data_IF_851367198659
#
_entry.id   IF_851367198659
#
_cell.length_a   1.000
_cell.length_b   1.000
_cell.length_c   1.000
_cell.angle_alpha   90.00
_cell.angle_beta   90.00
_cell.angle_gamma   90.00
#
_symmetry.space_group_name_H-M   'P 1'
#
loop_
_entity.id
_entity.type
_entity.pdbx_description
1 polymer ?
#
# COMPACT_ATOMS: atom_id res chain seq x y z
N UNK A 1 71.17 4.64 -66.59
CA UNK A 1 71.20 6.12 -67.35
C UNK A 1 69.92 6.77 -66.65
N UNK A 2 69.65 7.95 -65.94
CA UNK A 2 69.00 8.74 -65.58
C UNK A 2 67.06 7.94 -65.00
N UNK A 3 66.65 8.41 -63.71
CA UNK A 3 66.91 9.52 -62.73
C UNK A 3 65.16 9.51 -62.51
N UNK A 4 65.18 9.38 -60.58
CA UNK A 4 64.39 9.40 -60.28
C UNK A 4 63.77 11.03 -59.68
N UNK A 5 62.90 11.54 -60.30
CA UNK A 5 62.32 13.02 -59.74
C UNK A 5 61.68 12.93 -58.64
N UNK A 6 61.76 12.95 -57.54
CA UNK A 6 60.97 12.70 -56.28
C UNK A 6 60.22 14.45 -56.31
N UNK A 7 58.98 14.75 -56.11
CA UNK A 7 58.25 15.87 -55.68
C UNK A 7 57.97 16.39 -54.20
N UNK A 8 58.62 17.57 -54.16
CA UNK A 8 58.47 18.22 -52.77
C UNK A 8 57.40 18.55 -52.56
N UNK A 9 56.54 18.13 -51.69
CA UNK A 9 55.02 18.79 -51.10
C UNK A 9 55.92 19.90 -50.32
N UNK A 10 55.47 21.26 -50.52
CA UNK A 10 55.64 22.59 -49.54
C UNK A 10 55.23 22.74 -48.39
N UNK A 11 55.55 22.63 -47.11
CA UNK A 11 54.93 22.35 -45.80
C UNK A 11 54.72 23.92 -45.39
N UNK A 12 53.31 24.62 -45.71
CA UNK A 12 53.46 25.92 -45.04
C UNK A 12 53.49 25.76 -43.56
N UNK A 13 54.08 26.73 -43.03
CA UNK A 13 54.40 26.93 -41.56
C UNK A 13 53.34 28.08 -40.82
N UNK A 14 52.26 27.39 -40.70
CA UNK A 14 51.33 28.11 -39.87
C UNK A 14 52.34 28.73 -38.48
N UNK A 15 52.25 30.33 -38.40
CA UNK A 15 52.63 30.71 -36.94
C UNK A 15 52.00 30.12 -35.62
N UNK A 16 53.12 30.18 -34.58
CA UNK A 16 52.43 29.86 -33.08
C UNK A 16 50.89 30.72 -32.73
N UNK A 17 51.14 31.99 -33.63
CA UNK A 17 49.96 33.08 -33.17
C UNK A 17 48.95 32.40 -33.71
N UNK A 18 48.75 32.05 -34.94
CA UNK A 18 47.27 31.75 -35.36
C UNK A 18 47.19 30.33 -35.20
N UNK A 19 48.21 29.33 -34.33
CA UNK A 19 47.25 28.41 -33.97
C UNK A 19 46.57 28.59 -32.34
N UNK A 20 46.99 29.58 -31.46
CA UNK A 20 46.43 30.31 -30.58
C UNK A 20 45.33 31.10 -30.61
N UNK A 21 44.79 31.89 -32.00
CA UNK A 21 43.72 32.30 -32.49
C UNK A 21 42.63 31.31 -32.78
N UNK A 22 43.34 30.82 -32.99
CA UNK A 22 41.79 29.71 -33.51
C UNK A 22 41.68 28.98 -32.39
N UNK A 23 42.18 28.86 -31.75
CA UNK A 23 42.16 27.71 -30.27
C UNK A 23 41.34 28.80 -29.96
N UNK A 24 41.32 29.72 -29.61
CA UNK A 24 40.23 31.08 -28.92
C UNK A 24 39.01 31.43 -29.73
N UNK A 25 38.78 31.49 -31.00
CA UNK A 25 37.88 31.25 -31.65
C UNK A 25 37.00 30.09 -31.47
N UNK A 26 37.58 28.50 -31.60
CA UNK A 26 37.10 27.37 -31.09
C UNK A 26 36.60 27.40 -29.67
N UNK A 27 36.77 28.11 -28.67
CA UNK A 27 36.29 28.03 -27.14
C UNK A 27 35.23 29.07 -26.64
N UNK A 28 35.13 30.33 -27.84
CA UNK A 28 34.30 31.29 -28.05
C UNK A 28 32.99 30.18 -28.56
N UNK A 29 33.10 29.86 -29.71
CA UNK A 29 32.34 29.12 -30.17
C UNK A 29 31.29 27.67 -29.56
N UNK A 30 32.51 27.12 -28.98
CA UNK A 30 31.68 25.89 -27.95
C UNK A 30 30.80 26.65 -26.77
N UNK A 31 31.18 28.27 -26.27
CA UNK A 31 30.45 28.86 -25.64
C UNK A 31 29.17 29.72 -26.08
N UNK A 32 28.92 29.49 -27.12
CA UNK A 32 27.96 30.33 -27.49
C UNK A 32 26.84 28.86 -27.74
N UNK A 33 27.69 27.43 -27.89
CA UNK A 33 26.47 26.06 -28.70
C UNK A 33 25.68 25.98 -27.48
N UNK A 34 26.54 26.07 -26.04
CA UNK A 34 25.92 25.86 -24.74
C UNK A 34 24.69 26.84 -24.18
N UNK A 35 24.71 28.14 -25.05
CA UNK A 35 24.06 28.84 -24.34
C UNK A 35 22.28 29.07 -24.97
N UNK A 36 22.58 27.98 -26.19
CA UNK A 36 20.93 28.52 -26.90
C UNK A 36 19.63 27.67 -26.60
N UNK A 37 19.87 26.80 -25.71
CA UNK A 37 18.79 25.69 -25.37
C UNK A 37 18.54 26.52 -24.02
N UNK A 38 17.26 27.56 -23.95
CA UNK A 38 16.53 27.81 -22.84
C UNK A 38 15.63 29.06 -23.27
N UNK A 39 14.23 28.57 -23.41
CA UNK A 39 13.00 29.59 -22.76
C UNK A 39 11.97 29.46 -24.85
N UNK A 40 10.78 29.15 -24.04
CA UNK A 40 9.42 29.15 -25.12
C UNK A 40 8.73 28.19 -26.12
N UNK A 41 8.31 27.41 -26.07
CA UNK A 41 6.89 27.50 -25.51
C UNK A 41 5.86 26.48 -25.71
N UNK A 42 4.83 26.30 -24.61
CA UNK A 42 3.82 25.41 -24.77
C UNK A 42 3.58 24.04 -24.68
N UNK A 43 3.05 23.52 -23.52
CA UNK A 43 1.83 22.16 -23.18
C UNK A 43 2.96 21.30 -23.60
N UNK A 44 2.79 20.53 -22.17
CA UNK A 44 1.82 18.85 -21.72
C UNK A 44 2.81 18.72 -20.41
N UNK A 45 2.25 18.98 -19.50
CA UNK A 45 2.87 18.55 -18.21
C UNK A 45 2.19 17.15 -17.97
N UNK A 46 3.09 15.90 -18.44
CA UNK A 46 3.32 14.70 -17.78
C UNK A 46 3.96 14.73 -16.29
N UNK A 47 3.86 15.42 -15.36
CA UNK A 47 4.46 14.80 -13.86
C UNK A 47 4.68 13.75 -13.77
N UNK A 48 5.21 12.71 -14.09
CA UNK A 48 6.14 12.11 -13.15
C UNK A 48 7.54 12.27 -13.65
N UNK A 49 8.12 12.89 -12.68
CA UNK A 49 9.30 12.74 -12.73
C UNK A 49 9.92 11.21 -12.36
N UNK A 50 10.75 10.24 -13.04
CA UNK A 50 11.16 9.17 -12.94
C UNK A 50 13.00 9.50 -11.93
N UNK A 51 12.44 9.60 -10.76
CA UNK A 51 13.70 9.62 -10.20
C UNK A 51 14.77 8.69 -10.33
N UNK A 52 15.72 8.89 -11.19
CA UNK A 52 16.66 8.06 -11.53
C UNK A 52 17.26 7.15 -10.33
N UNK A 53 17.83 6.07 -10.51
CA UNK A 53 18.15 5.53 -9.13
C UNK A 53 19.23 6.20 -8.54
N UNK A 54 20.18 6.75 -8.97
CA UNK A 54 21.10 7.57 -8.35
C UNK A 54 20.49 8.93 -7.59
N UNK A 55 19.91 9.02 -7.87
CA UNK A 55 18.35 10.51 -6.90
C UNK A 55 17.69 10.03 -6.08
N UNK A 56 17.21 8.73 -5.83
CA UNK A 56 16.67 8.15 -5.00
C UNK A 56 18.08 7.12 -4.33
N UNK A 57 19.30 7.31 -4.44
CA UNK A 57 20.43 6.94 -3.34
C UNK A 57 21.05 8.50 -2.60
N UNK A 58 21.13 9.26 -3.80
CA UNK A 58 21.19 10.39 -3.54
C UNK A 58 20.25 11.15 -2.23
N UNK A 59 19.14 11.13 -2.07
CA UNK A 59 18.32 11.13 -0.78
C UNK A 59 17.91 9.86 0.08
N UNK A 60 18.40 9.97 1.18
CA UNK A 60 18.51 8.39 2.48
C UNK A 60 17.25 7.98 2.38
N UNK A 61 16.91 7.44 0.85
CA UNK A 61 15.46 6.94 1.82
C UNK A 61 15.32 5.94 1.99
N UNK A 62 14.60 4.61 2.56
CA UNK A 62 14.34 4.05 3.03
C UNK A 62 13.38 3.23 2.62
N UNK A 63 13.09 2.05 2.33
CA UNK A 63 11.99 1.24 2.06
C UNK A 63 11.72 0.19 2.94
N UNK A 64 10.33 0.33 3.18
CA UNK A 64 9.56 -0.31 3.69
C UNK A 64 8.61 -1.55 2.99
N UNK A 65 8.90 -2.94 2.77
CA UNK A 65 7.70 -3.69 2.02
C UNK A 65 7.50 -4.74 3.46
N UNK A 66 6.34 -5.53 3.05
CA UNK A 66 5.63 -6.09 4.02
C UNK A 66 4.79 -7.16 3.29
N UNK A 67 4.91 -8.54 3.67
CA UNK A 67 3.53 -9.94 3.33
C UNK A 67 3.01 -9.97 4.55
N UNK A 68 1.74 -11.35 3.82
CA UNK A 68 1.12 -11.37 5.10
C UNK A 68 1.18 -12.63 4.85
N UNK A 69 0.67 -13.70 6.08
CA UNK A 69 0.23 -15.33 5.69
C UNK A 69 -0.54 -15.36 4.62
N UNK A 70 -0.01 -16.59 3.69
CA UNK A 70 -0.23 -17.05 2.65
C UNK A 70 -2.03 -17.54 2.35
N UNK A 71 -2.50 -17.99 3.40
CA UNK A 71 -4.17 -17.66 3.32
C UNK A 71 -5.06 -17.02 3.71
N UNK A 72 -4.43 -15.55 4.03
CA UNK A 72 -5.17 -14.52 4.27
C UNK A 72 -5.70 -13.94 2.95
N UNK A 73 -7.17 -13.11 3.10
CA UNK A 73 -7.74 -13.37 1.87
C UNK A 73 -7.35 -11.81 1.49
N UNK A 74 -8.31 -11.46 0.78
CA UNK A 74 -8.14 -9.72 -0.11
C UNK A 74 -8.24 -8.87 1.35
N UNK A 75 -9.28 -9.13 1.94
CA UNK A 75 -10.23 -8.07 2.78
C UNK A 75 -8.91 -7.84 4.07
N UNK A 76 -8.77 -8.63 4.32
CA UNK A 76 -7.57 -9.15 5.77
C UNK A 76 -6.96 -8.27 4.90
N UNK A 77 -5.86 -8.46 3.73
CA UNK A 77 -4.99 -8.02 3.82
C UNK A 77 -4.69 -6.52 3.55
N UNK A 78 -5.99 -5.96 3.20
CA UNK A 78 -6.17 -4.61 3.01
C UNK A 78 -6.13 -3.76 3.94
N UNK A 79 -6.79 -4.40 5.33
CA UNK A 79 -6.67 -4.48 6.49
C UNK A 79 -5.52 -4.02 7.48
N UNK A 80 -4.18 -4.92 6.75
CA UNK A 80 -2.71 -5.11 6.87
C UNK A 80 -2.45 -3.67 6.85
N UNK A 81 -2.75 -3.70 5.20
CA UNK A 81 -2.02 -2.18 5.13
C UNK A 81 -2.56 -1.41 5.53
N UNK A 82 -3.75 -0.66 6.53
CA UNK A 82 -4.10 -0.01 7.19
C UNK A 82 -2.70 0.36 8.59
N UNK A 83 -2.04 -0.94 8.74
CA UNK A 83 -1.43 -1.12 9.78
C UNK A 83 -0.20 -0.67 9.29
N UNK A 84 0.15 -1.39 8.19
CA UNK A 84 1.46 -0.98 7.92
C UNK A 84 1.65 0.66 7.60
N UNK A 85 0.61 1.43 7.05
CA UNK A 85 0.46 2.88 6.48
C UNK A 85 0.63 3.53 7.73
N UNK A 86 0.36 3.30 8.99
CA UNK A 86 0.57 3.90 10.42
C UNK A 86 1.61 3.90 10.80
N UNK A 87 2.51 2.52 10.64
CA UNK A 87 3.66 2.23 10.67
C UNK A 87 4.76 3.19 10.16
N UNK A 88 4.75 3.46 8.84
CA UNK A 88 5.14 4.25 7.99
C UNK A 88 5.15 5.81 8.17
N UNK A 89 3.78 6.13 8.72
CA UNK A 89 3.59 7.85 9.20
C UNK A 89 4.52 7.69 10.80
N UNK A 90 4.37 6.67 11.45
CA UNK A 90 5.19 7.08 13.01
C UNK A 90 6.75 6.56 11.90
N UNK A 91 7.42 6.46 11.22
CA UNK A 91 8.89 5.84 10.98
C UNK A 91 9.18 7.59 10.14
N UNK A 92 8.33 8.40 9.59
CA UNK A 92 8.22 8.91 8.67
C UNK A 92 8.53 10.58 9.79
N UNK A 93 7.98 10.31 10.72
CA UNK A 93 8.65 11.49 11.59
C UNK A 93 10.42 11.77 12.13
N UNK A 94 11.06 10.37 11.51
CA UNK A 94 12.39 10.22 11.92
C UNK A 94 13.45 10.10 10.55
N UNK A 95 12.60 9.77 9.57
CA UNK A 95 13.65 9.59 8.01
C UNK A 95 12.39 9.40 7.18
N UNK A 96 12.91 9.57 5.81
CA UNK A 96 12.10 9.34 4.31
C UNK A 96 12.39 7.95 4.33
N UNK A 97 10.78 7.64 4.52
CA UNK A 97 10.39 5.87 4.47
C UNK A 97 9.57 5.81 3.21
N UNK A 98 9.39 5.32 2.35
CA UNK A 98 8.24 4.61 1.65
C UNK A 98 7.71 3.19 1.51
N UNK A 99 6.74 3.57 1.83
CA UNK A 99 5.82 1.82 1.36
C UNK A 99 5.17 1.46 0.15
N UNK A 100 6.29 -0.36 0.09
CA UNK A 100 6.35 -0.70 -1.35
C UNK A 100 4.94 -1.95 -1.07
N UNK A 101 4.42 -1.34 -2.08
CA UNK A 101 3.07 -2.11 -1.86
C UNK A 101 3.12 -3.57 -2.46
N UNK A 102 2.73 -4.49 -1.42
CA UNK A 102 2.84 -5.68 -2.07
C UNK A 102 2.02 -6.21 -3.29
N UNK A 103 2.36 -7.36 -4.34
CA UNK A 103 1.67 -7.66 -5.42
C UNK A 103 0.79 -8.25 -4.93
N UNK A 104 -0.65 -8.32 -5.54
CA UNK A 104 -1.44 -9.35 -5.25
C UNK A 104 -1.08 -10.48 -6.13
N UNK A 105 -1.46 -12.05 -5.74
CA UNK A 105 -0.96 -12.96 -5.77
C UNK A 105 -2.03 -13.97 -4.90
N UNK A 106 -2.15 -15.32 -5.29
CA UNK A 106 -2.35 -16.55 -4.93
C UNK A 106 -3.30 -16.32 -3.59
N UNK A 107 -4.44 -15.75 -3.45
CA UNK A 107 -5.27 -15.74 -2.53
C UNK A 107 -5.94 -16.57 -2.82
N UNK A 108 -6.21 -17.57 -1.45
CA UNK A 108 -6.89 -18.72 -1.47
C UNK A 108 -8.16 -19.00 -1.68
N UNK A 109 -8.83 -17.66 -2.21
CA UNK A 109 -10.44 -17.67 -2.83
C UNK A 109 -10.36 -17.24 -4.20
N UNK A 110 -8.97 -16.94 -4.43
CA UNK A 110 -9.13 -16.40 -5.64
C UNK A 110 -8.24 -18.00 -6.86
N UNK A 111 -9.63 -18.78 -6.77
CA UNK A 111 -9.26 -20.04 -8.18
C UNK A 111 -9.97 -19.68 -9.24
N UNK A 112 -9.80 -18.79 -9.83
CA UNK A 112 -10.68 -19.12 -11.45
C UNK A 112 -9.04 -19.65 -12.45
N UNK A 113 -9.34 -20.83 -12.70
CA UNK A 113 -8.23 -21.82 -12.76
C UNK A 113 -7.86 -21.27 -14.43
N UNK A 114 -8.73 -20.40 -15.13
CA UNK A 114 -7.93 -20.00 -16.40
C UNK A 114 -7.27 -18.55 -16.35
N UNK A 115 -7.13 -18.01 -14.92
CA UNK A 115 -6.85 -16.72 -15.24
C UNK A 115 -5.29 -16.42 -14.79
N UNK A 116 -3.90 -16.21 -14.55
CA UNK A 116 -2.79 -15.91 -14.37
C UNK A 116 -2.76 -14.65 -12.85
N UNK A 117 -3.45 -14.99 -12.29
CA UNK A 117 -3.92 -14.21 -10.76
C UNK A 117 -2.72 -14.02 -9.61
N UNK A 118 -1.42 -13.15 -10.69
CA UNK A 118 -0.21 -13.17 -9.48
C UNK A 118 0.67 -12.04 -10.35
N UNK A 119 1.18 -11.22 -9.47
CA UNK A 119 1.77 -10.25 -9.58
C UNK A 119 1.18 -9.04 -10.12
N UNK A 120 -0.08 -8.69 -9.33
CA UNK A 120 -0.97 -8.16 -9.86
C UNK A 120 -0.81 -6.52 -8.97
N UNK A 121 -0.44 -5.37 -10.35
CA UNK A 121 -0.25 -4.15 -9.25
C UNK A 121 -1.31 -3.83 -8.07
N UNK A 122 -1.01 -3.27 -6.90
CA UNK A 122 -2.16 -2.38 -6.78
C UNK A 122 -3.44 -1.36 -7.70
N UNK A 123 -2.68 -0.66 -8.52
CA UNK A 123 -3.29 0.38 -9.49
C UNK A 123 -4.48 -0.80 -10.45
N UNK A 124 -4.37 -2.04 -10.27
CA UNK A 124 -5.49 -2.66 -10.63
C UNK A 124 -7.05 -2.38 -9.65
N UNK A 125 -6.42 -2.38 -9.05
CA UNK A 125 -7.78 -2.13 -7.52
C UNK A 125 -8.03 -0.73 -7.11
N UNK A 126 -7.00 -0.45 -6.84
CA UNK A 126 -7.02 1.18 -5.91
C UNK A 126 -6.30 2.33 -6.64
N UNK A 127 -6.62 3.61 -6.56
CA UNK A 127 -6.18 4.57 -7.01
C UNK A 127 -5.10 5.15 -6.24
N UNK A 128 -3.65 4.41 -6.81
CA UNK A 128 -1.92 4.77 -6.46
C UNK A 128 -2.15 6.17 -5.76
N UNK A 129 -2.92 7.22 -6.88
CA UNK A 129 -2.61 8.50 -6.02
C UNK A 129 -3.34 8.88 -4.68
N UNK A 130 -4.22 8.23 -4.78
CA UNK A 130 -5.23 8.33 -3.68
C UNK A 130 -4.55 7.77 -2.55
N UNK A 131 -3.82 7.05 -2.13
CA UNK A 131 -2.90 5.84 -1.22
C UNK A 131 -2.12 7.39 -1.40
N UNK A 132 -1.04 7.60 -2.35
CA UNK A 132 -0.01 8.83 -2.40
C UNK A 132 -0.03 9.61 -1.57
N UNK A 133 -1.66 10.37 -1.34
CA UNK A 133 -1.85 11.52 -0.41
C UNK A 133 -1.78 11.03 0.86
N UNK A 134 -2.12 10.08 1.29
CA UNK A 134 -2.19 9.64 2.60
C UNK A 134 -0.64 9.59 3.07
N UNK A 135 0.21 8.16 2.62
CA UNK A 135 1.37 8.09 2.85
C UNK A 135 2.36 7.79 1.55
N UNK A 136 3.90 8.21 1.75
CA UNK A 136 4.68 7.44 0.12
C UNK A 136 4.02 6.53 -0.09
N UNK A 137 3.79 5.88 -1.36
CA UNK A 137 3.61 4.39 -1.76
C UNK A 137 4.29 4.47 -3.15
N UNK A 138 4.74 2.98 -3.57
CA UNK A 138 5.03 2.76 -4.72
C UNK A 138 4.66 1.33 -4.93
N UNK A 139 4.64 1.18 -6.71
CA UNK A 139 4.68 -0.29 -6.77
C UNK A 139 5.99 -1.21 -6.24
N UNK A 140 5.91 -2.42 -6.48
CA UNK A 140 7.08 -3.12 -6.38
C UNK A 140 7.77 -2.85 -7.63
N UNK A 141 7.22 -2.86 -8.60
CA UNK A 141 8.14 -3.10 -9.91
C UNK A 141 9.15 -1.29 -10.10
N UNK A 142 8.33 -0.61 -8.92
CA UNK A 142 8.97 0.88 -9.46
C UNK A 142 10.60 0.66 -8.51
N UNK A 143 9.57 0.53 -7.02
CA UNK A 143 10.84 -0.12 -6.23
C UNK A 143 12.02 -0.97 -6.50
N UNK A 144 11.99 -1.80 -7.45
CA UNK A 144 13.15 -2.84 -8.12
C UNK A 144 14.02 -1.82 -9.11
N UNK A 145 13.38 -0.85 -10.09
CA UNK A 145 13.55 0.32 -10.67
C UNK A 145 14.50 1.14 -10.05
N UNK A 146 13.69 1.56 -8.72
CA UNK A 146 14.75 2.74 -7.97
C UNK A 146 15.37 2.31 -7.10
N UNK A 147 15.70 1.15 -6.46
CA UNK A 147 16.56 0.46 -6.07
C UNK A 147 17.98 0.13 -6.00
N UNK A 148 17.71 -0.16 -7.75
CA UNK A 148 18.96 -0.76 -8.73
C UNK A 148 19.24 -2.38 -8.56
N UNK A 149 17.56 -2.83 -8.26
CA UNK A 149 17.27 -4.35 -8.61
C UNK A 149 16.63 -4.90 -7.73
N UNK A 150 16.50 -6.19 -8.17
CA UNK A 150 15.45 -7.42 -6.88
C UNK A 150 16.13 -7.79 -5.71
N UNK A 151 16.69 -6.64 -5.12
CA UNK A 151 17.25 -7.08 -3.57
C UNK A 151 16.56 -6.51 -2.52
N UNK A 152 16.04 -7.54 -1.91
CA UNK A 152 16.10 -6.88 -0.32
C UNK A 152 16.96 -6.65 0.95
N UNK A 153 17.40 -6.48 1.35
CA UNK A 153 18.77 -5.98 2.30
C UNK A 153 18.35 -6.74 3.25
N UNK A 154 17.28 -6.55 3.98
CA UNK A 154 16.67 -7.31 5.10
C UNK A 154 15.47 -7.37 5.55
N UNK A 155 15.12 -9.02 5.87
CA UNK A 155 13.92 -9.67 5.90
C UNK A 155 13.83 -9.60 7.48
N UNK A 156 12.18 -9.22 7.76
CA UNK A 156 12.46 -9.34 9.43
C UNK A 156 10.99 -10.10 9.12
N UNK A 157 11.02 -11.96 9.64
CA UNK A 157 9.90 -12.92 9.49
C UNK A 157 9.26 -12.18 11.15
N UNK A 158 8.15 -11.81 11.06
CA UNK A 158 7.32 -12.07 12.46
C UNK A 158 6.98 -12.87 12.87
N UNK A 159 6.72 -13.16 14.31
CA UNK A 159 6.16 -14.55 14.84
C UNK A 159 5.99 -13.68 16.27
N UNK A 160 5.22 -14.63 17.03
CA UNK A 160 4.58 -14.74 18.44
C UNK A 160 5.82 -15.12 19.18
N UNK A 161 5.59 -14.86 20.11
CA UNK A 161 6.57 -14.89 21.92
C UNK A 161 6.22 -16.13 22.03
N UNK A 162 7.12 -17.37 21.84
CA UNK A 162 6.69 -19.00 22.03
C UNK A 162 6.18 -19.09 23.31
N UNK A 163 6.81 -18.32 24.50
CA UNK A 163 6.21 -18.77 25.70
C UNK A 163 4.52 -17.94 25.95
N UNK A 164 3.68 -17.55 25.22
CA UNK A 164 2.98 -16.93 24.80
C UNK A 164 2.98 -15.48 26.04
N UNK A 165 1.33 -15.17 26.15
CA UNK A 165 1.79 -14.11 27.70
C UNK A 165 0.77 -15.13 28.85
N UNK A 166 1.47 -14.43 30.18
CA UNK A 166 0.82 -14.93 31.36
C UNK A 166 -0.14 -13.99 31.41
N UNK A 167 -1.44 -15.15 32.25
CA UNK A 167 -2.40 -14.07 33.01
C UNK A 167 -2.78 -13.04 33.40
N UNK A 168 -2.95 -11.95 32.87
CA UNK A 168 -3.33 -10.82 32.66
C UNK A 168 -2.04 -9.06 32.72
N UNK A 169 -0.98 -9.60 32.05
CA UNK A 169 -0.10 -8.33 31.39
C UNK A 169 0.16 -8.55 30.07
N UNK A 170 -0.70 -8.04 29.25
CA UNK A 170 -0.59 -7.94 28.14
C UNK A 170 0.46 -6.45 27.76
N UNK A 171 2.05 -6.67 27.67
CA UNK A 171 3.00 -5.52 27.62
C UNK A 171 2.97 -5.74 25.56
N UNK A 172 3.44 -4.49 25.60
CA UNK A 172 4.15 -4.24 24.11
C UNK A 172 5.94 -4.74 24.01
N UNK A 173 6.19 -5.74 23.03
CA UNK A 173 7.46 -5.73 23.04
C UNK A 173 8.26 -6.22 21.83
N UNK A 174 9.34 -6.25 21.29
CA UNK A 174 9.77 -6.34 20.15
C UNK A 174 11.20 -6.81 21.02
N UNK A 175 11.38 -8.16 20.01
CA UNK A 175 12.75 -8.60 20.35
C UNK A 175 13.18 -10.03 19.28
N UNK A 176 14.71 -9.65 18.37
CA UNK A 176 15.22 -10.58 18.01
C UNK A 176 14.82 -11.94 18.98
N UNK A 177 14.46 -13.09 18.43
CA UNK A 177 14.26 -14.64 18.41
C UNK A 177 14.70 -15.48 17.54
N UNK A 178 15.39 -16.34 17.83
CA UNK A 178 15.28 -17.84 17.02
C UNK A 178 13.75 -18.30 16.32
N UNK A 179 13.72 -18.35 14.92
CA UNK A 179 12.48 -18.80 14.45
C UNK A 179 11.81 -20.38 14.99
N UNK A 180 10.94 -20.11 15.39
CA UNK A 180 9.69 -20.67 15.64
C UNK A 180 9.36 -21.64 14.95
N UNK A 181 9.27 -21.40 13.85
CA UNK A 181 8.56 -22.10 12.68
C UNK A 181 10.35 -22.50 11.38
N UNK A 182 9.89 -23.04 10.87
CA UNK A 182 10.93 -23.43 9.75
C UNK A 182 10.50 -22.08 8.54
N UNK A 183 11.77 -21.67 8.55
CA UNK A 183 11.89 -20.40 7.48
C UNK A 183 11.27 -21.28 6.20
N UNK A 184 10.82 -19.90 5.55
CA UNK A 184 9.92 -20.52 4.20
C UNK A 184 11.38 -19.78 3.54
N UNK A 185 12.26 -19.59 3.70
CA UNK A 185 13.36 -18.74 2.64
C UNK A 185 14.59 -19.97 3.08
N UNK A 186 15.55 -19.78 1.75
CA UNK A 186 15.95 -21.16 1.42
C UNK A 186 17.13 -20.05 0.98
N UNK A 187 18.76 -20.18 1.22
CA UNK A 187 19.45 -19.97 0.60
C UNK A 187 19.94 -20.55 -0.78
N UNK A 188 20.71 -19.87 -1.51
CA UNK A 188 20.83 -20.36 -2.76
C UNK A 188 22.31 -20.38 -3.03
N UNK A 189 23.13 -20.59 -4.22
CA UNK A 189 24.12 -20.97 -4.54
C UNK A 189 25.18 -20.04 -3.98
N UNK A 190 24.61 -18.76 -4.14
CA UNK A 190 25.45 -18.10 -3.76
C UNK A 190 25.25 -17.16 -2.66
N UNK A 191 24.58 -17.64 -1.75
CA UNK A 191 24.36 -17.58 -0.49
C UNK A 191 22.94 -16.19 0.05
N UNK A 192 22.88 -16.08 -0.85
CA UNK A 192 21.20 -15.09 -1.07
C UNK A 192 19.83 -15.79 -0.72
N UNK A 193 18.91 -15.36 0.23
CA UNK A 193 17.91 -15.65 0.34
C UNK A 193 16.95 -16.50 -0.66
N UNK A 194 16.60 -16.97 -1.02
CA UNK A 194 15.12 -17.44 -1.76
C UNK A 194 14.05 -17.35 -0.57
N UNK A 195 12.89 -17.22 -1.16
CA UNK A 195 11.76 -16.87 -0.91
C UNK A 195 10.27 -17.12 -1.93
N UNK A 196 9.35 -16.90 -1.49
CA UNK A 196 8.46 -16.54 -2.04
C UNK A 196 8.47 -14.97 -2.97
N UNK A 197 8.60 -14.04 -2.33
CA UNK A 197 8.18 -12.71 -2.97
C UNK A 197 7.17 -12.07 -4.05
N UNK A 198 6.26 -12.48 -3.65
CA UNK A 198 4.87 -11.98 -4.55
C UNK A 198 5.05 -12.83 -5.84
N UNK A 199 5.72 -14.12 -5.81
CA UNK A 199 5.78 -13.99 -7.21
C UNK A 199 7.26 -14.41 -8.04
N UNK A 200 8.17 -13.16 -7.52
CA UNK A 200 9.00 -12.83 -8.28
C UNK A 200 10.34 -13.71 -8.15
N UNK A 201 10.62 -14.18 -9.10
CA UNK A 201 11.61 -15.62 -9.05
C UNK A 201 13.41 -14.91 -8.81
N UNK A 202 13.25 -13.82 -9.31
CA UNK A 202 14.47 -13.11 -9.43
C UNK A 202 14.14 -12.40 -7.91
N UNK A 203 13.50 -12.14 -6.77
CA UNK A 203 13.86 -11.81 -6.04
C UNK A 203 14.87 -12.09 -4.95
N UNK A 204 15.66 -11.70 -3.90
CA UNK A 204 16.64 -11.80 -3.13
C UNK A 204 17.15 -11.16 -1.71
N UNK A 205 16.50 -12.00 -1.20
CA UNK A 205 17.04 -10.99 0.44
C UNK A 205 18.33 -11.75 0.84
N UNK A 206 19.44 -10.42 1.35
CA UNK A 206 20.74 -10.70 1.77
C UNK A 206 20.48 -11.22 3.34
N UNK A 207 19.54 -10.56 3.96
CA UNK A 207 19.22 -11.18 5.54
C UNK A 207 18.42 -11.61 6.05
N UNK A 208 18.15 -12.20 6.42
CA UNK A 208 16.23 -13.05 7.09
C UNK A 208 16.90 -13.63 8.28
N UNK A 209 15.70 -12.47 9.14
CA UNK A 209 15.91 -13.04 10.85
C UNK A 209 14.15 -12.90 11.28
N UNK A 210 14.34 -13.38 12.54
CA UNK A 210 12.92 -13.28 13.20
C UNK A 210 12.76 -12.80 14.23
N UNK A 211 11.55 -12.11 14.54
CA UNK A 211 11.50 -11.25 15.83
C UNK A 211 10.08 -11.37 15.92
N UNK A 212 10.39 -12.18 17.16
CA UNK A 212 8.83 -11.99 18.69
C UNK A 212 8.79 -10.63 18.77
N UNK A 213 7.08 -10.31 18.27
CA UNK A 213 6.55 -8.94 18.04
C UNK A 213 5.19 -9.06 18.97
N UNK A 214 4.81 -8.60 19.98
CA UNK A 214 3.78 -8.33 20.25
C UNK A 214 3.35 -6.96 21.19
N UNK A 215 2.25 -6.53 20.32
CA UNK A 215 2.11 -4.56 20.06
C UNK A 215 1.33 -4.12 18.88
N UNK A 216 1.29 -3.06 18.63
CA UNK A 216 0.83 -2.21 17.64
C UNK A 216 1.82 -2.11 16.82
N UNK A 217 1.74 -1.69 15.45
CA UNK A 217 2.30 -1.51 14.34
C UNK A 217 3.47 -0.79 14.62
N UNK A 218 3.22 0.27 15.39
CA UNK A 218 4.22 1.46 15.75
C UNK A 218 5.27 0.78 17.17
N UNK A 219 5.10 -0.69 17.72
CA UNK A 219 6.08 -1.33 18.25
C UNK A 219 7.54 -1.15 17.82
N UNK A 220 7.28 -1.68 16.31
CA UNK A 220 8.64 -1.89 15.46
C UNK A 220 9.36 -0.83 15.03
N UNK A 221 8.81 0.81 14.99
CA UNK A 221 9.64 2.12 14.64
C UNK A 221 11.50 1.89 15.40
N UNK A 222 11.27 1.50 16.84
CA UNK A 222 12.29 2.10 17.04
C UNK A 222 13.59 0.66 17.22
N UNK A 223 12.80 -0.40 16.46
CA UNK A 223 13.75 -1.58 15.92
C UNK A 223 14.12 -0.94 14.46
N UNK A 224 13.66 -0.38 13.43
CA UNK A 224 13.42 0.02 12.14
C UNK A 224 14.38 1.19 12.30
N UNK A 225 14.52 1.98 12.80
CA UNK A 225 14.96 3.29 13.14
C UNK A 225 16.39 3.92 13.49
N UNK A 226 16.66 2.27 14.76
CA UNK A 226 17.65 2.74 15.26
C UNK A 226 18.78 1.13 15.16
N UNK A 227 18.11 0.05 15.34
CA UNK A 227 18.90 -0.94 15.09
C UNK A 227 19.12 -1.63 13.52
N UNK A 228 18.04 -0.74 12.59
CA UNK A 228 18.54 -2.14 11.59
C UNK A 228 19.25 -0.81 10.37
N UNK A 229 20.36 -0.76 9.66
CA UNK A 229 20.94 0.45 8.85
C UNK A 229 20.87 -0.04 7.38
N UNK A 230 19.65 -0.75 6.94
CA UNK A 230 19.54 -1.31 5.49
C UNK A 230 18.59 -0.62 5.17
N UNK A 231 18.82 -0.51 3.76
CA UNK A 231 17.85 0.63 3.14
C UNK A 231 16.38 0.37 2.89
N UNK A 232 16.48 -1.21 3.03
CA UNK A 232 15.39 -2.04 2.13
C UNK A 232 14.84 -3.19 3.34
N UNK A 233 13.70 -2.87 3.90
CA UNK A 233 13.27 -4.23 5.20
C UNK A 233 12.36 -4.54 4.57
N UNK A 234 11.69 -5.64 4.92
CA UNK A 234 10.64 -6.44 4.55
C UNK A 234 9.70 -7.12 5.90
N UNK A 235 8.67 -7.26 6.05
CA UNK A 235 8.33 -7.60 7.39
C UNK A 235 7.11 -8.56 7.06
N UNK A 236 7.54 -9.59 6.75
CA UNK A 236 6.81 -10.78 6.76
C UNK A 236 5.84 -11.50 8.16
N UNK A 237 5.05 -12.06 7.73
CA UNK A 237 4.05 -12.06 8.45
C UNK A 237 3.31 -10.74 9.38
N UNK A 238 2.92 -10.12 8.57
CA UNK A 238 2.86 -8.81 9.24
C UNK A 238 1.19 -8.59 9.50
N UNK A 239 0.39 -9.74 9.48
CA UNK A 239 -0.61 -9.80 10.07
C UNK A 239 -0.63 -9.95 11.45
N UNK A 240 0.78 -10.13 12.06
CA UNK A 240 1.13 -10.31 13.55
C UNK A 240 0.89 -9.48 14.48
N UNK A 241 0.87 -7.71 13.57
CA UNK A 241 1.23 -6.81 14.42
C UNK A 241 0.11 -5.70 14.40
N UNK A 242 -0.74 -5.22 15.85
CA UNK A 242 -2.29 -4.92 15.34
C UNK A 242 -2.49 -3.36 14.99
N UNK A 243 -3.25 -2.50 15.31
CA UNK A 243 -3.49 -1.31 14.50
C UNK A 243 -3.62 -0.58 15.88
N UNK A 244 -2.88 0.52 15.64
CA UNK A 244 -2.54 1.92 16.89
C UNK A 244 -3.23 2.35 17.24
N UNK A 245 -4.25 2.97 16.33
CA UNK A 245 -5.12 3.33 17.27
C UNK A 245 -6.47 3.13 16.46
N UNK A 246 -7.10 1.56 16.73
CA UNK A 246 -7.93 1.29 15.72
C UNK A 246 -9.60 2.53 15.93
N UNK A 247 -9.57 2.60 14.74
CA UNK A 247 -10.80 3.18 14.50
C UNK A 247 -10.29 5.62 14.50
N UNK A 248 -8.97 5.16 14.88
CA UNK A 248 -8.67 6.76 15.00
C UNK A 248 -8.43 7.76 13.93
N UNK A 249 -8.18 8.81 13.71
CA UNK A 249 -8.21 9.74 13.09
C UNK A 249 -7.14 8.89 11.38
N UNK A 250 -5.60 8.75 11.92
CA UNK A 250 -4.78 8.03 10.92
C UNK A 250 -5.15 6.39 10.35
N UNK A 251 -6.15 5.80 10.99
CA UNK A 251 -6.47 4.65 11.05
C UNK A 251 -7.64 5.20 9.63
N UNK A 252 -8.86 6.14 9.71
CA UNK A 252 -9.73 6.48 8.86
C UNK A 252 -9.24 6.95 7.97
N UNK A 253 -8.14 8.16 8.07
CA UNK A 253 -7.37 8.38 6.67
C UNK A 253 -6.99 7.29 5.86
N UNK A 254 -6.13 6.30 6.24
CA UNK A 254 -5.48 5.37 5.28
C UNK A 254 -6.91 4.83 5.26
N UNK A 255 -7.74 4.25 5.83
CA UNK A 255 -8.90 3.71 5.26
C UNK A 255 -9.71 4.41 4.08
N UNK A 256 -9.72 5.10 3.96
CA UNK A 256 -10.40 6.83 3.49
C UNK A 256 -9.43 6.73 1.71
N UNK A 257 -8.09 6.75 2.30
CA UNK A 257 -6.97 6.85 1.01
C UNK A 257 -7.37 5.48 0.30
N UNK A 258 -7.60 4.86 0.17
CA UNK A 258 -8.21 3.18 -0.44
C UNK A 258 -9.40 3.53 -1.06
N UNK A 259 -9.24 4.28 -2.23
CA UNK A 259 -10.31 4.45 -3.02
C UNK A 259 -9.78 3.45 -4.38
N UNK A 260 -11.23 2.65 -4.77
CA UNK A 260 -11.06 1.82 -5.70
C UNK A 260 -10.57 2.61 -6.93
N UNK A 261 -9.78 2.04 -8.35
CA UNK A 261 -9.77 2.31 -9.44
C UNK A 261 -10.81 2.71 -9.90
N UNK A 262 -10.61 3.62 -10.79
CA UNK A 262 -11.88 4.65 -11.50
C UNK A 262 -12.18 3.62 -12.17
N UNK A 263 -11.51 2.71 -13.31
CA UNK A 263 -11.91 1.66 -13.85
C UNK A 263 -13.40 0.93 -13.58
N UNK A 264 -12.87 0.62 -12.23
CA UNK A 264 -13.98 -0.40 -11.38
C UNK A 264 -15.19 0.31 -10.78
N UNK A 265 -15.31 1.71 -10.39
CA UNK A 265 -15.85 2.05 -10.22
C UNK A 265 -17.24 2.55 -11.47
N UNK A 266 -16.46 2.82 -12.56
CA UNK A 266 -17.59 3.06 -13.89
C UNK A 266 -17.81 1.70 -13.90
N UNK A 267 -17.56 0.81 -14.07
CA UNK A 267 -17.93 -0.89 -14.04
C UNK A 267 -19.50 -0.50 -13.30
N UNK A 268 -19.31 -0.42 -11.94
CA UNK A 268 -20.12 -0.31 -10.85
C UNK A 268 -21.12 0.48 -11.05
N UNK A 269 -20.70 1.73 -11.51
CA UNK A 269 -21.48 2.82 -11.79
C UNK A 269 -22.77 2.64 -13.04
N UNK A 270 -22.25 1.94 -13.32
CA UNK A 270 -22.88 1.37 -14.43
C UNK A 270 -23.66 0.22 -14.57
N UNK A 271 -23.58 -0.70 -13.77
CA UNK A 271 -24.39 -1.67 -13.05
C UNK A 271 -25.53 -1.24 -12.46
N UNK A 272 -25.15 0.00 -11.37
CA UNK A 272 -26.31 0.57 -10.44
C UNK A 272 -27.20 1.10 -11.28
N UNK A 273 -26.80 1.75 -12.59
CA UNK A 273 -27.52 2.71 -13.17
C UNK A 273 -28.61 2.02 -13.96
N UNK A 274 -27.47 0.57 -14.76
CA UNK A 274 -28.63 -0.11 -15.19
C UNK A 274 -30.20 -0.93 -15.02
N UNK A 275 -29.34 -1.45 -13.67
CA UNK A 275 -30.16 -2.55 -13.03
C UNK A 275 -30.91 -2.39 -11.25
N UNK A 276 -30.11 -1.11 -11.15
CA UNK A 276 -30.67 -0.59 -10.06
C UNK A 276 -31.52 0.54 -9.77
N UNK A 277 -31.37 0.92 -10.83
CA UNK A 277 -31.83 2.46 -10.83
C UNK A 277 -31.56 3.50 -9.81
N UNK A 278 -30.12 3.21 -9.89
CA UNK A 278 -29.58 3.95 -8.56
C UNK A 278 -27.94 4.68 -9.43
N UNK A 279 -28.13 6.12 -9.31
CA UNK A 279 -27.03 6.82 -9.33
C UNK A 279 -26.84 8.11 -8.05
N UNK A 280 -25.77 8.12 -8.55
CA UNK A 280 -25.02 9.46 -6.96
C UNK A 280 -25.69 10.73 -6.78
N UNK A 281 -26.43 11.27 -7.72
CA UNK A 281 -27.23 12.38 -7.59
C UNK A 281 -28.05 11.56 -7.15
N UNK A 282 -29.31 10.55 -7.47
CA UNK A 282 -30.75 10.35 -6.97
C UNK A 282 -30.00 9.44 -5.81
N UNK A 283 -28.97 9.41 -5.23
CA UNK A 283 -28.89 8.06 -4.30
C UNK A 283 -27.96 9.27 -3.01
N UNK A 284 -28.18 10.49 -3.54
CA UNK A 284 -27.05 11.94 -2.74
C UNK A 284 -25.64 11.26 -2.51
N UNK A 285 -24.79 10.09 -3.10
CA UNK A 285 -23.65 9.67 -2.53
C UNK A 285 -22.48 10.40 -3.45
N UNK A 286 -22.74 11.93 -3.36
CA UNK A 286 -21.98 12.97 -4.17
C UNK A 286 -20.67 12.72 -4.15
N UNK A 287 -19.70 11.79 -4.86
CA UNK A 287 -18.37 11.82 -5.35
C UNK A 287 -17.31 12.94 -5.15
N UNK A 288 -15.98 13.18 -4.69
CA UNK A 288 -14.81 13.40 -4.86
C UNK A 288 -13.96 12.87 -5.14
N UNK A 289 -12.87 12.43 -6.28
CA UNK A 289 -11.65 12.63 -6.61
C UNK A 289 -10.96 12.82 -5.39
N UNK A 290 -10.63 13.89 -4.76
CA UNK A 290 -10.04 13.89 -3.83
C UNK A 290 -10.62 13.76 -2.62
N UNK A 291 -10.12 12.35 -1.82
CA UNK A 291 -10.73 11.83 -1.16
C UNK A 291 -10.54 12.46 0.41
N UNK A 292 -9.99 13.65 0.01
CA UNK A 292 -9.72 14.56 1.89
C UNK A 292 -10.44 15.47 1.73
N UNK A 293 -11.22 15.77 0.56
CA UNK A 293 -12.38 17.03 0.93
C UNK A 293 -13.69 16.26 1.01
N UNK A 294 -13.60 15.25 0.65
CA UNK A 294 -15.43 14.30 0.95
C UNK A 294 -15.15 14.44 2.43
N UNK A 295 -16.41 14.55 2.62
CA UNK A 295 -17.35 14.69 3.75
C UNK A 295 -18.83 14.53 3.29
N UNK A 296 -19.31 13.77 4.35
CA UNK A 296 -20.99 12.74 4.14
C UNK A 296 -21.68 13.48 5.05
N UNK A 297 -22.87 13.49 5.15
CA UNK A 297 -23.45 13.36 6.49
C UNK A 297 -24.28 11.59 6.34
N UNK A 298 -24.62 11.04 7.37
CA UNK A 298 -24.98 9.08 7.12
C UNK A 298 -26.19 9.49 6.77
N UNK A 299 -26.63 8.60 5.67
CA UNK A 299 -27.44 7.97 5.37
C UNK A 299 -27.92 6.51 5.26
N UNK A 300 -29.06 5.90 5.52
CA UNK A 300 -29.36 4.52 5.63
C UNK A 300 -29.64 4.03 4.55
N UNK A 301 -29.10 3.17 4.18
CA UNK A 301 -29.24 2.38 2.99
C UNK A 301 -29.10 0.90 3.55
N UNK A 302 -30.15 0.21 2.90
CA UNK A 302 -30.42 -2.02 3.36
C UNK A 302 -29.63 -2.39 2.70
N UNK A 303 -28.10 -2.35 2.28
CA UNK A 303 -27.18 -3.25 1.66
C UNK A 303 -26.94 -4.99 2.78
N UNK A 304 -26.82 -5.91 1.72
CA UNK A 304 -26.73 -7.81 2.71
C UNK A 304 -25.76 -7.60 1.41
N UNK A 305 -24.57 -7.77 2.43
CA UNK A 305 -23.45 -8.65 1.78
C UNK A 305 -23.89 -10.02 2.44
N UNK A 306 -23.74 -11.39 1.58
CA UNK A 306 -23.87 -12.77 2.09
C UNK A 306 -22.58 -13.69 1.79
N UNK A 307 -21.72 -13.81 2.80
CA UNK A 307 -20.22 -14.74 2.43
C UNK A 307 -21.28 -16.13 2.75
N UNK A 308 -20.74 -17.17 1.67
CA UNK A 308 -21.55 -18.46 1.93
C UNK A 308 -19.82 -19.17 1.89
N UNK A 309 -18.97 -18.45 1.07
CA UNK A 309 -17.21 -19.31 0.93
C UNK A 309 -16.83 -19.84 2.72
N UNK A 310 -16.69 -21.31 3.06
CA UNK A 310 -16.07 -21.62 3.96
C UNK A 310 -16.63 -21.29 5.61
N UNK A 311 -17.35 -20.25 5.56
CA UNK A 311 -17.95 -20.39 6.84
C UNK A 311 -19.04 -21.05 7.14
N UNK A 312 -19.87 -22.09 6.08
CA UNK A 312 -20.12 -23.05 6.51
C UNK A 312 -19.34 -24.42 7.01
N UNK A 313 -18.34 -24.66 7.12
CA UNK A 313 -17.37 -25.34 7.52
C UNK A 313 -16.80 -25.30 8.71
N UNK A 314 -16.62 -24.18 9.18
CA UNK A 314 -16.28 -23.77 10.79
C UNK A 314 -17.33 -22.80 11.32
N UNK A 315 -17.87 -22.00 10.89
CA UNK A 315 -18.98 -20.92 11.42
C UNK A 315 -20.93 -21.43 10.91
N UNK A 316 -21.05 -22.95 11.29
CA UNK A 316 -22.18 -22.72 10.64
C UNK A 316 -23.48 -23.18 11.87
N UNK A 317 -23.22 -22.25 12.59
CA UNK A 317 -24.31 -21.65 13.47
C UNK A 317 -24.56 -19.86 13.04
N UNK A 318 -23.32 -19.12 12.64
CA UNK A 318 -23.93 -17.67 12.70
C UNK A 318 -24.27 -17.27 11.73
N UNK A 319 -24.72 -18.25 10.20
CA UNK A 319 -24.91 -17.65 8.99
C UNK A 319 -26.72 -17.82 9.11
N UNK A 320 -27.43 -16.94 8.92
CA UNK A 320 -28.99 -17.19 8.64
C UNK A 320 -29.44 -18.23 7.85
N UNK A 321 -29.97 -19.32 7.46
CA UNK A 321 -30.51 -19.60 6.42
C UNK A 321 -32.15 -19.56 6.71
N UNK A 322 -32.47 -18.86 6.11
CA UNK A 322 -34.13 -18.66 5.60
C UNK A 322 -34.40 -19.13 4.52
N UNK A 323 -35.16 -19.88 4.13
CA UNK A 323 -35.69 -20.37 2.56
C UNK A 323 -36.77 -18.62 2.67
N UNK A 324 -37.27 -18.68 1.31
CA UNK A 324 -38.56 -17.36 1.11
C UNK A 324 -39.69 -17.82 1.71
N UNK A 325 -40.38 -17.62 2.80
CA UNK A 325 -41.32 -17.79 3.42
C UNK A 325 -42.58 -16.65 2.42
N UNK A 326 -43.51 -16.77 1.36
CA UNK A 326 -44.48 -16.16 0.42
C UNK A 326 -45.07 -15.64 1.71
N UNK A 327 -45.15 -14.32 2.53
CA UNK A 327 -46.12 -13.80 2.61
C UNK A 327 -46.61 -12.53 1.97
N UNK A 328 -47.93 -12.48 1.52
CA UNK A 328 -48.07 -10.83 0.85
C UNK A 328 -48.32 -9.27 1.35
N UNK A 329 -47.86 -9.07 1.28
CA UNK A 329 -47.35 -7.03 1.61
C UNK A 329 -49.55 -7.03 1.65
N UNK A 330 -50.02 -6.71 2.66
CA UNK A 330 -51.04 -5.97 3.21
C UNK A 330 -50.69 -4.81 3.88
N UNK A 331 -51.46 -3.31 3.30
CA UNK A 331 -51.14 -2.06 3.93
C UNK A 331 -52.39 -1.86 4.59
N UNK A 332 -52.38 -1.41 6.00
CA UNK A 332 -53.07 -0.63 6.91
C UNK A 332 -52.75 -0.12 7.52
N UNK A 333 -52.84 1.86 7.35
CA UNK A 333 -53.24 2.53 7.97
C UNK A 333 -53.51 3.07 9.28
N UNK A 334 -53.39 4.22 10.11
CA UNK A 334 -54.01 4.12 11.64
C UNK A 334 -54.95 4.85 12.17
N UNK A 335 -55.36 3.65 13.35
CA UNK A 335 -56.35 4.71 14.54
C UNK A 335 -56.14 4.30 16.04
N UNK A 336 -56.12 4.71 16.79
CA UNK A 336 -57.00 4.16 18.02
C UNK A 336 -56.19 4.76 19.19
N UNK A 337 -56.45 5.26 20.07
CA UNK A 337 -55.94 6.18 21.15
C UNK A 337 -56.75 5.61 22.21
N UNK A 338 -55.43 5.46 23.36
CA UNK A 338 -55.96 5.04 24.93
C UNK A 338 -55.06 5.02 25.70
N UNK A 339 -55.12 6.16 26.79
CA UNK A 339 -55.23 6.92 27.81
C UNK A 339 -54.32 6.22 29.15
N UNK A 340 -53.64 7.07 30.45
CA UNK A 340 -52.35 6.59 30.98
C UNK A 340 -52.96 5.80 32.23
N UNK A 341 -52.16 5.34 33.16
CA UNK A 341 -52.56 4.95 34.60
C UNK A 341 -51.11 5.26 34.95
N UNK A 342 -50.76 5.99 36.71
CA UNK A 342 -49.52 6.75 37.24
C UNK A 342 -49.48 4.93 38.48
N UNK A 343 -48.27 4.13 38.40
CA UNK A 343 -47.52 4.78 39.87
C UNK A 343 -46.91 3.48 40.30
N UNK A 344 -45.88 3.64 40.51
CA UNK A 344 -45.52 3.09 41.89
C UNK A 344 -43.70 3.18 41.57
N UNK A 345 -43.23 3.87 42.36
CA UNK A 345 -41.79 4.77 42.49
C UNK A 345 -40.99 3.61 43.78
N UNK A 346 -40.05 3.26 43.42
CA UNK A 346 -38.84 2.95 44.50
C UNK A 346 -37.54 2.80 43.94
N UNK A 347 -36.60 3.51 44.44
CA UNK A 347 -35.18 3.74 44.77
C UNK A 347 -34.59 2.36 44.33
N UNK A 348 -33.36 2.51 43.64
CA UNK A 348 -32.15 1.78 43.16
C UNK A 348 -31.61 2.29 42.35
N UNK A 349 -30.11 3.46 42.57
CA UNK A 349 -28.72 2.88 42.12
C UNK A 349 -28.61 1.26 41.77
N UNK A 350 -27.62 0.88 40.61
CA UNK A 350 -26.49 1.96 40.38
C UNK A 350 -26.18 1.05 38.92
N UNK A 351 -25.15 1.88 38.62
CA UNK A 351 -24.15 1.60 37.68
C UNK A 351 -24.38 1.98 35.72
N UNK A 352 -23.86 3.04 35.80
CA UNK A 352 -23.72 4.02 34.02
C UNK A 352 -22.37 2.89 33.43
N UNK A 353 -23.21 1.81 33.09
CA UNK A 353 -22.37 0.99 31.82
C UNK A 353 -22.76 1.37 30.49
N UNK A 354 -22.72 2.32 29.92
CA UNK A 354 -22.93 3.08 28.40
C UNK A 354 -22.47 1.72 27.68
N UNK A 355 -22.56 0.78 27.60
CA UNK A 355 -22.82 -0.14 26.26
C UNK A 355 -23.64 0.37 25.01
N UNK A 356 -23.00 0.62 24.51
CA UNK A 356 -22.83 0.70 22.34
C UNK A 356 -24.21 0.62 21.88
N UNK A 357 -24.56 0.80 20.51
CA UNK A 357 -25.45 0.56 19.95
C UNK A 357 -25.15 1.69 18.53
N UNK A 358 -24.59 1.80 17.85
CA UNK A 358 -24.12 2.42 16.60
C UNK A 358 -23.63 1.54 16.08
N UNK A 359 -24.87 0.90 14.72
CA UNK A 359 -24.21 0.11 13.62
C UNK A 359 -23.69 1.23 12.84
N UNK A 360 -22.34 0.42 12.04
CA UNK A 360 -21.66 0.50 11.46
C UNK A 360 -21.45 -0.13 9.84
N UNK A 361 -22.09 0.42 9.17
CA UNK A 361 -22.15 0.11 7.87
C UNK A 361 -20.85 -0.08 7.22
N UNK A 362 -20.42 -1.58 7.26
CA UNK A 362 -19.15 -2.04 6.97
C UNK A 362 -19.01 -2.20 5.10
N UNK A 363 -18.13 -1.34 4.42
CA UNK A 363 -17.96 -1.66 2.90
C UNK A 363 -16.57 -2.45 2.67
#
# INVERSE_FOLDING_TARGET
MADRRKLHPALLWLSPRHLVIILQVYLLTLRAVSADVLSEDGAFSAGQSASSPAAAAARNIRYLLYDVNPPEGFNLRRDVYIRMASLVKTLRKHGDWVLVLPPWGRLYHWQSPDIHQVRIPWGEFFSVTSLQANVPVIEYEDFIAESGGPFVDMVLVLQNYAEGWTDGKWEEKVEERPCIERLMYSRDKQGYYRGWFWGYEETRGLNVTCISAQGHASILAPLLLQNITATSVMLDRAETVLHDQYAGKDYWDARRSMVFAKHLRIIGDEFRAKYLNSTDENDRTVYSEDWTRMKVEVQNFLITNRQKSEVGHSEGRSVPWSAPSTEGLHLGSPGGRAQPQRGRQKDSEPDEEAQAGQSICCY
#
